data_IF_216239502155
#
_entry.id   IF_216239502155
#
_cell.length_a   1.000
_cell.length_b   1.000
_cell.length_c   1.000
_cell.angle_alpha   90.00
_cell.angle_beta   90.00
_cell.angle_gamma   90.00
#
_symmetry.space_group_name_H-M   'P 1'
#
loop_
_entity.id
_entity.type
_entity.pdbx_description
1 polymer ?
#
# COMPACT_ATOMS: atom_id res chain seq x y z
N UNK A 1 5.36 -29.41 16.89
CA UNK A 1 4.88 -28.95 17.20
C UNK A 1 5.20 -27.07 16.10
N UNK A 2 6.31 -26.23 16.42
CA UNK A 2 7.10 -25.16 15.58
C UNK A 2 6.69 -24.97 14.61
N UNK A 3 6.40 -26.12 13.77
CA UNK A 3 6.70 -25.79 12.69
C UNK A 3 4.78 -25.11 11.92
N UNK A 4 4.04 -25.64 12.76
CA UNK A 4 2.40 -25.15 12.76
C UNK A 4 2.39 -23.71 13.30
N UNK A 5 2.88 -23.18 14.05
CA UNK A 5 2.81 -22.08 14.79
C UNK A 5 3.28 -21.30 13.92
N UNK A 6 4.68 -21.62 13.05
CA UNK A 6 5.42 -20.74 12.17
C UNK A 6 4.43 -20.54 11.14
N UNK A 7 3.81 -21.57 10.84
CA UNK A 7 3.12 -21.30 9.29
C UNK A 7 1.84 -20.46 9.63
N UNK A 8 0.91 -20.12 11.08
CA UNK A 8 -0.05 -20.04 11.33
C UNK A 8 0.38 -18.66 11.68
N UNK A 9 1.36 -18.19 12.22
CA UNK A 9 2.26 -17.21 12.72
C UNK A 9 2.04 -15.93 10.59
N UNK A 10 3.01 -16.79 10.02
CA UNK A 10 2.95 -16.03 8.55
C UNK A 10 1.82 -15.56 7.89
N UNK A 11 0.86 -16.57 8.28
CA UNK A 11 -0.38 -16.38 7.83
C UNK A 11 -1.39 -15.19 7.98
N UNK A 12 -1.17 -15.26 9.82
CA UNK A 12 -1.70 -13.91 10.02
C UNK A 12 -0.66 -12.75 9.92
N UNK A 13 0.49 -12.51 10.11
CA UNK A 13 1.25 -10.99 9.42
C UNK A 13 0.57 -11.12 8.15
N UNK A 14 0.51 -11.84 6.98
CA UNK A 14 0.57 -11.83 5.77
C UNK A 14 -1.35 -10.95 5.71
N UNK A 15 -1.93 -11.52 6.22
CA UNK A 15 -3.30 -10.86 6.18
C UNK A 15 -3.40 -9.36 6.80
N UNK A 16 -2.92 -9.70 8.25
CA UNK A 16 -2.06 -8.39 9.02
C UNK A 16 -2.12 -6.99 7.55
N UNK A 17 -0.69 -6.97 7.15
CA UNK A 17 -0.33 -6.48 6.30
C UNK A 17 -1.73 -6.20 5.30
N UNK A 18 -2.17 -7.19 4.54
CA UNK A 18 -3.12 -6.92 3.69
C UNK A 18 -4.58 -6.12 4.26
N UNK A 19 -4.86 -6.43 5.10
CA UNK A 19 -6.12 -5.38 5.98
C UNK A 19 -5.12 -3.95 6.23
N UNK A 20 -4.20 -3.56 6.79
CA UNK A 20 -3.63 -2.29 6.88
C UNK A 20 -3.61 -1.30 5.55
N UNK A 21 -3.25 -2.36 4.30
CA UNK A 21 -3.54 -1.80 3.27
C UNK A 21 -4.95 -1.37 2.68
N UNK A 22 -5.85 -2.59 3.18
CA UNK A 22 -7.75 -2.06 2.98
C UNK A 22 -7.57 -0.83 3.74
N UNK A 23 -7.16 -0.21 4.73
CA UNK A 23 -7.63 0.31 5.57
C UNK A 23 -6.83 1.79 4.77
N UNK A 24 -5.81 1.57 4.70
CA UNK A 24 -4.94 2.79 3.94
C UNK A 24 -5.52 3.44 2.67
N UNK A 25 -6.09 2.29 1.85
CA UNK A 25 -7.11 2.54 0.61
C UNK A 25 -8.43 3.14 0.98
N UNK A 26 -8.98 2.54 2.25
CA UNK A 26 -10.04 3.10 2.54
C UNK A 26 -10.17 4.36 3.16
N UNK A 27 -8.81 5.07 3.93
CA UNK A 27 -9.02 6.33 4.29
C UNK A 27 -9.16 7.54 3.30
N UNK A 28 -8.08 7.25 2.27
CA UNK A 28 -8.06 8.04 1.03
C UNK A 28 -8.74 7.88 0.07
N UNK A 29 -9.39 7.24 -0.27
CA UNK A 29 -11.01 6.97 -1.05
C UNK A 29 -12.11 7.86 -0.04
N UNK A 30 -11.92 8.05 1.60
CA UNK A 30 -13.30 8.50 1.76
C UNK A 30 -12.80 10.38 1.49
N UNK A 31 -10.95 10.58 2.02
CA UNK A 31 -10.96 11.64 1.64
C UNK A 31 -10.93 12.52 0.56
N UNK A 32 -10.73 11.48 -0.34
CA UNK A 32 -10.93 11.87 -2.43
C UNK A 32 -12.49 11.94 -2.29
N UNK A 33 -13.27 11.47 -1.96
CA UNK A 33 -14.63 11.22 -2.01
C UNK A 33 -15.87 12.37 -1.62
N UNK A 34 -14.93 13.04 0.10
CA UNK A 34 -15.31 14.21 -0.07
C UNK A 34 -15.21 15.32 -0.74
N UNK A 35 -14.69 15.57 -1.20
CA UNK A 35 -13.79 16.29 -2.41
C UNK A 35 -14.82 16.54 -3.82
N UNK A 36 -15.07 14.80 -4.13
CA UNK A 36 -15.45 14.88 -5.30
C UNK A 36 -17.00 13.95 -5.26
N UNK A 37 -18.06 14.36 -5.33
CA UNK A 37 -18.82 14.00 -4.99
C UNK A 37 -19.41 12.46 -6.15
N UNK A 38 -18.92 12.16 -7.12
CA UNK A 38 -18.80 11.12 -7.92
C UNK A 38 -18.33 10.14 -7.47
N UNK A 39 -16.84 10.06 -6.58
CA UNK A 39 -16.30 9.04 -6.23
C UNK A 39 -16.50 9.02 -4.85
N UNK A 40 -17.77 8.92 -4.09
CA UNK A 40 -18.58 8.88 -2.88
C UNK A 40 -19.51 7.28 -2.79
N UNK A 41 -18.54 6.62 -4.09
CA UNK A 41 -19.71 5.38 -4.20
C UNK A 41 -18.94 4.26 -3.64
N UNK A 42 -19.79 3.49 -2.98
CA UNK A 42 -19.67 2.10 -1.93
C UNK A 42 -18.03 1.04 -3.12
N UNK A 43 -18.76 1.54 -4.42
CA UNK A 43 -17.77 0.60 -5.39
C UNK A 43 -16.55 1.32 -6.12
N UNK A 44 -16.20 2.40 -5.35
CA UNK A 44 -15.00 3.37 -5.52
C UNK A 44 -14.17 2.99 -4.26
N UNK A 45 -15.38 3.19 -2.55
CA UNK A 45 -14.05 2.71 -1.72
C UNK A 45 -13.86 1.11 -1.70
N UNK A 46 -14.69 0.33 -2.14
CA UNK A 46 -14.12 -0.88 -2.39
C UNK A 46 -13.21 -1.20 -3.12
N UNK A 47 -12.84 -0.19 -4.33
CA UNK A 47 -12.07 -0.69 -5.07
C UNK A 47 -10.25 -0.34 -4.61
N UNK A 48 -10.64 0.70 -4.01
CA UNK A 48 -9.29 1.95 -2.92
C UNK A 48 -8.84 0.87 -2.04
N UNK A 49 -9.87 -0.08 -1.33
CA UNK A 49 -9.22 -0.80 -0.19
C UNK A 49 -8.87 -2.35 -1.23
N UNK A 50 -9.54 -2.92 -2.42
CA UNK A 50 -8.64 -4.04 -3.19
C UNK A 50 -7.61 -3.44 -3.52
N UNK A 51 -7.50 -2.38 -4.15
CA UNK A 51 -6.07 -1.84 -4.88
C UNK A 51 -4.52 -1.99 -3.29
N UNK A 52 -5.31 -0.78 -1.83
CA UNK A 52 -4.51 -1.37 -0.63
C UNK A 52 -3.77 -2.37 -0.33
N UNK A 53 -5.04 -3.67 -0.57
CA UNK A 53 -4.70 -4.88 -0.20
C UNK A 53 -3.72 -5.60 -1.32
N UNK A 54 -4.00 -4.97 -2.21
CA UNK A 54 -3.15 -5.95 -3.31
C UNK A 54 -1.46 -5.40 -3.49
N UNK A 55 -1.65 -4.11 -3.54
CA UNK A 55 -0.52 -3.25 -3.08
C UNK A 55 0.72 -4.19 -1.99
N UNK A 56 -0.17 -3.67 -0.57
CA UNK A 56 0.87 -4.13 0.50
C UNK A 56 0.79 -5.42 0.96
N UNK A 57 0.18 -6.23 0.18
CA UNK A 57 0.54 -7.52 0.12
C UNK A 57 1.65 -7.90 -0.76
N UNK A 58 0.98 -7.62 -2.19
CA UNK A 58 2.66 -7.97 -3.27
C UNK A 58 4.03 -7.21 -2.77
N UNK A 59 4.15 -6.03 -2.48
CA UNK A 59 5.17 -5.17 -2.16
C UNK A 59 5.77 -5.31 -0.26
N UNK A 60 5.17 -5.68 0.63
CA UNK A 60 5.49 -5.62 1.82
C UNK A 60 6.12 -7.17 1.94
N UNK A 61 5.27 -8.20 1.80
CA UNK A 61 5.58 -9.69 1.55
C UNK A 61 6.33 -9.94 0.33
N UNK A 62 7.14 -8.81 -0.03
CA UNK A 62 8.51 -9.09 -1.47
C UNK A 62 9.02 -10.14 -0.57
N UNK A 63 9.62 -11.52 -2.28
CA UNK A 63 10.55 -12.08 -1.25
C UNK A 63 11.73 -11.54 -0.92
N UNK A 64 12.38 -11.54 -0.40
CA UNK A 64 13.88 -11.10 -0.03
C UNK A 64 14.81 -11.78 -0.32
N UNK A 65 15.79 -11.33 -0.58
CA UNK A 65 17.20 -12.01 -1.40
C UNK A 65 17.72 -12.46 -0.35
N UNK A 66 18.70 -13.42 -0.04
CA UNK A 66 20.16 -13.10 0.93
C UNK A 66 21.09 -11.69 0.71
N UNK A 67 21.83 -10.93 1.11
CA UNK A 67 22.59 -9.68 0.90
C UNK A 67 23.81 -10.26 0.65
N UNK A 68 23.97 -10.92 -0.66
CA UNK A 68 25.30 -11.15 -1.02
C UNK A 68 26.19 -9.53 -1.66
N UNK A 69 27.07 -9.68 -0.98
CA UNK A 69 27.79 -8.41 -1.20
C UNK A 69 28.25 -8.15 -2.88
N UNK A 70 28.67 -9.54 -3.51
CA UNK A 70 29.02 -9.65 -4.71
C UNK A 70 27.88 -8.54 -6.01
N UNK A 71 26.75 -8.51 -5.44
CA UNK A 71 25.56 -8.27 -5.87
C UNK A 71 24.92 -6.56 -5.47
N UNK A 72 26.04 -5.93 -5.62
CA UNK A 72 25.84 -4.73 -4.95
C UNK A 72 24.88 -3.66 -5.88
N UNK A 73 24.36 -4.37 -7.09
CA UNK A 73 22.95 -3.73 -7.66
C UNK A 73 22.28 -3.62 -6.57
N UNK A 74 21.65 -1.99 -6.15
CA UNK A 74 20.36 -2.32 -5.17
C UNK A 74 19.27 -2.88 -5.75
N UNK A 75 18.57 -3.59 -4.95
CA UNK A 75 17.63 -4.18 -5.06
C UNK A 75 16.26 -3.15 -5.31
N UNK A 76 16.14 -2.52 -6.79
CA UNK A 76 15.10 -1.49 -6.63
C UNK A 76 14.10 -1.88 -6.95
N UNK A 77 13.70 -3.27 -6.45
CA UNK A 77 12.20 -4.10 -6.45
C UNK A 77 11.82 -3.55 -4.93
N UNK A 78 13.19 -3.45 -4.18
CA UNK A 78 13.09 -3.73 -2.56
C UNK A 78 12.56 -1.97 -2.61
N UNK A 79 13.72 -1.07 -3.03
CA UNK A 79 13.49 -0.30 -2.49
C UNK A 79 12.71 0.90 -3.04
N UNK A 80 11.88 0.24 -4.24
CA UNK A 80 10.84 0.35 -4.92
C UNK A 80 9.31 0.35 -4.43
N UNK A 81 9.74 -1.18 -3.52
CA UNK A 81 8.66 -1.44 -2.70
C UNK A 81 8.70 -0.43 -1.13
N UNK A 82 9.47 -0.11 -0.79
CA UNK A 82 9.76 0.51 0.18
C UNK A 82 9.14 2.19 0.08
N UNK A 83 10.12 2.75 -0.75
CA UNK A 83 9.00 4.00 -1.44
C UNK A 83 8.14 3.57 -1.75
N UNK A 84 7.45 3.53 -2.38
CA UNK A 84 5.94 3.13 -2.38
C UNK A 84 4.84 2.87 -1.55
N UNK A 85 5.17 2.12 -0.47
CA UNK A 85 4.91 1.95 1.07
C UNK A 85 4.73 3.39 1.78
N UNK A 86 5.84 3.99 1.77
CA UNK A 86 6.08 5.45 2.51
C UNK A 86 5.08 6.07 1.64
N UNK A 87 5.10 6.24 0.39
CA UNK A 87 3.84 7.27 -0.07
C UNK A 87 2.67 7.14 -0.17
N UNK A 88 2.40 5.67 -0.30
CA UNK A 88 0.78 5.33 0.38
C UNK A 88 0.58 5.22 1.89
N UNK A 89 1.41 5.10 2.78
CA UNK A 89 1.14 5.29 3.72
C UNK A 89 0.82 6.79 4.26
N UNK A 90 1.71 7.56 3.83
CA UNK A 90 1.56 9.14 4.26
C UNK A 90 1.01 10.04 3.93
N UNK A 91 -0.21 9.30 2.60
CA UNK A 91 -0.89 9.89 1.95
C UNK A 91 -2.34 9.19 2.59
N UNK A 92 -2.30 8.25 2.97
CA UNK A 92 -3.02 7.99 4.20
C UNK A 92 -3.48 8.49 5.80
N UNK A 93 -1.87 8.64 6.21
CA UNK A 93 -2.27 9.16 7.27
C UNK A 93 -2.50 11.19 7.06
N UNK A 94 -2.15 11.67 6.26
CA UNK A 94 -3.12 13.09 5.83
C UNK A 94 -4.15 13.06 5.49
N UNK A 95 -4.47 11.72 4.96
CA UNK A 95 -6.35 11.81 4.80
C UNK A 95 -6.73 11.17 6.29
N UNK A 96 -6.38 10.33 7.23
CA UNK A 96 -7.09 10.71 8.30
C UNK A 96 -6.98 11.78 8.82
N UNK A 97 -5.81 12.23 8.94
CA UNK A 97 -5.52 13.85 9.48
C UNK A 97 -6.60 14.82 9.20
N UNK A 98 -6.80 14.79 7.93
CA UNK A 98 -7.96 15.54 7.61
C UNK A 98 -9.20 15.14 7.83
N UNK A 99 -9.55 13.94 7.98
CA UNK A 99 -11.15 13.67 8.45
C UNK A 99 -11.10 14.02 10.01
N UNK A 100 -10.54 13.37 10.59
CA UNK A 100 -10.15 13.28 12.33
C UNK A 100 -10.40 14.47 12.72
N UNK A 101 -9.68 15.70 11.90
CA UNK A 101 -9.58 17.10 12.32
C UNK A 101 -10.55 18.14 11.69
N UNK A 102 -11.35 17.62 10.99
CA UNK A 102 -12.19 18.25 10.30
C UNK A 102 -12.02 19.08 9.33
N UNK A 103 -10.91 18.90 8.88
CA UNK A 103 -9.78 20.28 7.77
C UNK A 103 -11.08 19.93 6.51
N UNK A 104 -11.30 21.59 6.04
CA UNK A 104 -11.57 21.51 4.81
C UNK A 104 -10.77 20.85 3.68
N UNK A 105 -11.34 20.13 2.39
CA UNK A 105 -10.37 19.14 1.84
C UNK A 105 -10.45 20.56 0.60
N UNK A 106 -9.37 20.77 0.81
CA UNK A 106 -8.70 21.96 -0.41
C UNK A 106 -8.33 20.76 -1.49
N UNK A 107 -8.69 21.76 -2.47
CA UNK A 107 -8.66 20.53 -4.34
C UNK A 107 -7.34 19.94 -4.35
N UNK A 108 -6.16 20.85 -4.39
CA UNK A 108 -5.00 20.70 -4.79
C UNK A 108 -4.27 19.74 -3.96
N UNK A 109 -4.15 19.50 -2.52
CA UNK A 109 -4.01 18.55 -1.76
C UNK A 109 -4.44 17.47 -2.17
N UNK A 110 -6.12 17.55 -2.23
CA UNK A 110 -6.55 16.29 -2.56
C UNK A 110 -6.28 15.14 -3.82
N UNK A 111 -6.10 16.33 -4.72
CA UNK A 111 -5.56 15.63 -6.25
C UNK A 111 -3.79 14.97 -5.83
N UNK A 112 -3.21 15.71 -5.14
CA UNK A 112 -1.61 15.27 -4.84
C UNK A 112 -1.76 14.23 -3.90
N UNK A 113 -2.49 13.49 -2.82
CA UNK A 113 -2.88 12.51 -1.99
C UNK A 113 -3.34 11.94 -2.72
N UNK A 114 -4.27 11.94 -3.83
CA UNK A 114 -5.22 10.55 -4.60
C UNK A 114 -3.56 10.51 -5.65
N UNK A 115 -3.09 10.98 -5.94
CA UNK A 115 -1.85 10.72 -7.28
C UNK A 115 -0.65 10.05 -6.61
N UNK A 116 -0.37 10.78 -5.52
CA UNK A 116 0.58 10.01 -4.86
C UNK A 116 0.40 8.60 -4.24
N UNK A 117 -0.78 8.36 -3.82
CA UNK A 117 -1.12 7.18 -3.05
C UNK A 117 -1.33 6.32 -4.37
N UNK A 118 -2.07 6.19 -5.44
CA UNK A 118 -1.82 5.37 -6.81
C UNK A 118 -0.47 5.09 -7.40
N UNK A 119 0.43 6.48 -6.98
CA UNK A 119 1.39 5.83 -7.69
C UNK A 119 2.55 5.28 -6.71
N UNK A 120 2.09 5.17 -5.37
CA UNK A 120 2.80 4.16 -4.26
C UNK A 120 2.00 2.55 -3.86
N UNK A 121 0.85 2.95 -4.38
CA UNK A 121 0.36 1.37 -4.60
C UNK A 121 1.28 0.60 -6.14
N UNK A 122 1.08 1.52 -7.15
CA UNK A 122 1.66 0.80 -8.23
C UNK A 122 3.08 0.64 -8.21
N UNK A 123 3.51 1.27 -7.40
CA UNK A 123 5.11 1.34 -7.22
C UNK A 123 5.08 -0.64 -6.42
N UNK A 124 4.32 -0.26 -5.29
CA UNK A 124 4.66 -1.81 -4.82
C UNK A 124 4.59 -3.00 -5.55
N UNK A 125 2.86 -3.15 -6.71
CA UNK A 125 2.64 -3.54 -7.15
C UNK A 125 3.83 -4.36 -8.29
N UNK A 126 4.27 -3.32 -8.57
CA UNK A 126 5.59 -3.46 -9.82
C UNK A 126 6.87 -4.10 -8.94
N UNK A 127 7.06 -4.02 -8.15
CA UNK A 127 8.24 -4.22 -7.52
C UNK A 127 7.69 -6.05 -7.04
N UNK A 128 6.50 -6.05 -6.39
CA UNK A 128 6.38 -6.76 -5.84
C UNK A 128 6.19 -8.25 -7.18
N UNK A 129 5.68 -8.16 -8.40
CA UNK A 129 5.29 -8.59 -9.61
C UNK A 129 6.99 -9.15 -9.89
N UNK A 130 8.05 -7.90 -9.71
CA UNK A 130 9.15 -8.52 -10.59
C UNK A 130 9.38 -8.83 -9.49
N UNK A 131 9.85 -9.05 -8.10
CA UNK A 131 11.01 -9.62 -7.16
C UNK A 131 9.83 -11.30 -7.23
N UNK A 132 8.90 -11.57 -7.60
CA UNK A 132 8.41 -12.70 -7.75
C UNK A 132 8.96 -13.78 -9.12
N UNK A 133 8.72 -12.93 -10.15
CA UNK A 133 9.04 -13.11 -11.68
C UNK A 133 10.43 -13.70 -11.62
N UNK A 134 11.47 -12.83 -10.67
CA UNK A 134 13.10 -13.84 -10.33
C UNK A 134 13.16 -14.64 -9.59
N UNK A 135 12.27 -15.11 -8.95
CA UNK A 135 12.19 -16.96 -8.22
C UNK A 135 11.51 -18.08 -8.83
N UNK A 136 10.92 -17.67 -10.28
CA UNK A 136 10.33 -18.83 -10.68
C UNK A 136 11.41 -18.60 -12.22
#
# INVERSE_FOLDING_TARGET
MRYRVRKTAHVLERIGLAMAGAACGLFVGAYVGSAFAVLTTQGFLLLMMLLGVVGFYLGIDTPQLPFDEAHSHIDAAELLSSAGTLCATLTALVSVAVIVLRLEPHDALTWLVFVAWIAGVAMQIVAGAKARMRKV
#
